data_IF_574034004213
#
_entry.id   IF_574034004213
#
_cell.length_a   1.000
_cell.length_b   1.000
_cell.length_c   1.000
_cell.angle_alpha   90.00
_cell.angle_beta   90.00
_cell.angle_gamma   90.00
#
_symmetry.space_group_name_H-M   'P 1'
#
loop_
_entity.id
_entity.type
_entity.pdbx_description
1 polymer ?
#
# COMPACT_ATOMS: atom_id res chain seq x y z
N UNK A 1 2.54 18.89 -3.10
CA UNK A 1 1.96 19.31 -3.57
C UNK A 1 2.76 20.26 -4.39
N UNK A 2 2.27 19.40 -5.85
CA UNK A 2 2.54 20.22 -6.87
C UNK A 2 1.49 20.07 -7.69
N UNK A 3 0.19 19.51 -7.59
CA UNK A 3 -0.72 20.10 -8.10
C UNK A 3 -1.88 19.61 -7.06
N UNK A 4 -3.67 20.43 -7.65
CA UNK A 4 -4.65 20.16 -6.50
C UNK A 4 -3.60 20.89 -5.24
N UNK A 5 -4.53 20.55 -4.06
CA UNK A 5 -4.33 20.64 -2.69
C UNK A 5 -3.91 19.88 -1.43
N UNK A 6 -3.37 18.61 -2.22
CA UNK A 6 -3.42 17.17 -1.60
C UNK A 6 -1.65 16.52 -1.96
N UNK A 7 -1.29 16.01 -1.46
CA UNK A 7 -0.37 14.52 -1.86
C UNK A 7 -0.14 13.67 -0.42
N UNK A 8 0.09 12.09 -1.45
CA UNK A 8 -0.04 11.01 -0.47
C UNK A 8 1.34 11.20 0.72
N UNK A 9 1.20 11.09 1.86
CA UNK A 9 1.96 10.43 3.40
C UNK A 9 2.36 9.56 3.36
N UNK A 10 3.19 8.97 3.27
CA UNK A 10 3.93 7.49 4.20
C UNK A 10 5.22 7.79 4.98
N UNK A 11 5.28 7.41 6.22
CA UNK A 11 5.64 7.59 7.48
C UNK A 11 5.98 6.82 8.47
N UNK A 12 7.38 7.13 9.39
CA UNK A 12 7.16 6.53 10.66
C UNK A 12 8.57 7.12 11.89
N UNK A 13 8.10 7.08 12.87
CA UNK A 13 9.12 8.09 13.95
C UNK A 13 9.88 7.17 14.52
N UNK A 14 11.07 7.64 14.31
CA UNK A 14 12.66 7.10 15.40
C UNK A 14 12.86 5.53 14.63
N UNK A 15 12.00 4.49 14.55
CA UNK A 15 11.76 3.61 13.81
C UNK A 15 11.88 3.39 12.31
N UNK A 16 12.87 2.52 12.06
CA UNK A 16 13.52 2.30 9.81
C UNK A 16 12.12 1.61 9.51
N UNK A 17 11.92 2.60 8.68
CA UNK A 17 10.66 1.38 7.69
C UNK A 17 11.13 1.20 6.05
N UNK A 18 10.60 0.07 5.68
CA UNK A 18 10.22 0.00 4.13
C UNK A 18 9.21 -0.43 3.84
N UNK A 19 8.07 0.29 3.01
CA UNK A 19 6.64 0.12 2.45
C UNK A 19 6.46 1.22 1.55
N UNK A 20 5.04 0.94 1.35
CA UNK A 20 4.70 1.39 0.06
C UNK A 20 3.23 1.68 0.00
N UNK A 21 2.54 1.95 -1.17
CA UNK A 21 1.42 1.77 -1.46
C UNK A 21 1.16 1.36 -3.04
N UNK A 22 0.75 -0.23 -3.15
CA UNK A 22 0.00 -0.74 -4.19
C UNK A 22 -1.41 -0.09 -5.04
N UNK A 23 -0.69 -0.42 -6.01
CA UNK A 23 -2.42 0.22 -6.82
C UNK A 23 -2.64 -1.49 -7.99
N UNK A 24 -3.75 -1.48 -8.47
CA UNK A 24 -4.20 -2.64 -9.67
C UNK A 24 -4.40 -1.82 -10.47
N UNK A 25 -4.40 -1.78 -12.00
CA UNK A 25 -4.89 -1.02 -13.04
C UNK A 25 -5.16 -1.89 -14.15
N UNK A 26 -6.27 -1.98 -15.11
CA UNK A 26 -6.73 -2.54 -15.92
C UNK A 26 -6.26 -2.50 -17.19
N UNK A 27 -5.48 -3.12 -17.75
CA UNK A 27 -4.30 -2.66 -19.09
C UNK A 27 -4.67 -3.23 -20.23
N UNK A 28 -3.80 -3.18 -21.10
CA UNK A 28 -3.87 -3.91 -23.05
C UNK A 28 -2.68 -5.22 -22.72
N UNK A 29 -3.07 -6.15 -22.63
CA UNK A 29 -1.37 -7.29 -22.85
C UNK A 29 -0.81 -7.25 -24.15
N UNK A 30 0.53 -6.95 -24.08
CA UNK A 30 1.45 -6.70 -24.37
C UNK A 30 1.88 -5.00 -25.05
N UNK A 31 1.24 -3.79 -24.39
CA UNK A 31 1.31 -2.86 -24.20
C UNK A 31 2.30 -2.15 -23.32
N UNK A 32 3.16 -1.35 -23.49
CA UNK A 32 4.42 -0.64 -22.85
C UNK A 32 3.71 0.32 -21.78
N UNK A 33 3.55 0.65 -20.68
CA UNK A 33 3.01 1.82 -19.93
C UNK A 33 4.36 2.13 -18.98
N UNK A 34 4.53 3.39 -18.88
CA UNK A 34 5.25 4.48 -18.16
C UNK A 34 4.56 4.56 -17.04
N UNK A 35 5.33 4.12 -15.53
CA UNK A 35 4.93 4.96 -14.11
C UNK A 35 5.80 5.61 -13.80
N UNK A 36 4.84 6.89 -13.54
CA UNK A 36 6.02 7.76 -12.81
C UNK A 36 5.49 8.77 -11.72
N UNK A 37 5.93 9.24 -10.58
CA UNK A 37 5.26 10.08 -9.53
C UNK A 37 6.57 11.00 -9.64
N UNK A 38 5.98 11.48 -9.02
CA UNK A 38 6.98 12.61 -7.91
C UNK A 38 6.90 12.57 -6.50
N UNK A 39 8.10 12.42 -5.54
CA UNK A 39 8.30 12.06 -4.60
C UNK A 39 9.17 13.44 -3.86
N UNK A 40 8.60 14.21 -2.69
CA UNK A 40 9.77 14.60 -1.36
C UNK A 40 9.58 13.86 -0.16
N UNK A 41 10.58 14.34 0.47
CA UNK A 41 11.07 13.64 1.85
C UNK A 41 11.18 14.52 2.82
N UNK A 42 11.07 14.40 3.84
CA UNK A 42 11.96 14.63 5.05
C UNK A 42 12.74 13.54 5.67
N UNK A 43 13.96 13.74 6.23
CA UNK A 43 14.45 12.63 7.27
C UNK A 43 15.58 13.96 8.38
N UNK A 44 15.02 13.69 9.13
CA UNK A 44 15.52 14.58 10.11
C UNK A 44 15.20 14.16 11.87
N UNK A 45 15.98 14.44 12.56
CA UNK A 45 15.39 14.70 14.20
C UNK A 45 14.85 16.07 14.81
N UNK A 46 15.07 17.37 13.93
CA UNK A 46 14.76 18.39 14.45
C UNK A 46 12.92 19.08 13.58
N UNK A 47 12.69 19.53 14.40
CA UNK A 47 11.29 20.13 14.25
C UNK A 47 11.66 21.38 12.78
N UNK A 48 10.22 21.03 11.91
CA UNK A 48 10.01 22.18 10.97
C UNK A 48 10.19 23.42 11.86
N UNK A 49 10.87 24.16 10.34
CA UNK A 49 11.27 24.33 9.60
C UNK A 49 12.87 23.40 9.25
N UNK A 50 13.14 22.95 10.34
CA UNK A 50 14.69 22.49 10.21
C UNK A 50 14.81 21.52 8.98
N UNK A 51 16.03 21.83 7.99
CA UNK A 51 15.94 21.07 7.00
C UNK A 51 16.42 19.00 7.07
N UNK A 52 16.51 18.36 6.40
CA UNK A 52 16.86 16.96 6.48
C UNK A 52 18.32 16.65 6.47
N UNK A 53 18.59 16.04 7.52
CA UNK A 53 19.90 15.44 7.30
C UNK A 53 20.09 14.51 6.08
N UNK A 54 21.16 14.76 5.08
CA UNK A 54 21.17 14.51 3.87
C UNK A 54 22.41 12.99 4.09
N UNK A 55 22.30 12.53 4.99
CA UNK A 55 23.10 11.36 5.23
C UNK A 55 22.11 10.37 5.47
N UNK A 56 21.16 10.36 5.27
CA UNK A 56 20.19 9.81 5.75
C UNK A 56 19.52 9.31 4.07
N UNK A 57 19.33 7.93 3.60
CA UNK A 57 19.01 7.35 2.23
C UNK A 57 17.91 6.90 1.99
N UNK A 58 16.59 7.55 1.59
CA UNK A 58 15.24 7.54 1.85
C UNK A 58 15.16 6.22 0.66
N UNK A 59 15.85 6.04 -0.26
CA UNK A 59 15.65 5.09 -1.06
C UNK A 59 14.53 4.51 -2.07
N UNK A 60 13.56 6.19 -2.08
CA UNK A 60 12.26 6.04 -3.01
C UNK A 60 12.55 5.58 -4.43
N UNK A 61 11.61 4.38 -4.46
CA UNK A 61 11.34 4.24 -5.89
C UNK A 61 10.14 3.77 -6.88
N UNK A 62 9.90 3.46 -7.94
CA UNK A 62 8.72 2.87 -8.16
C UNK A 62 8.85 1.42 -9.23
N UNK A 63 7.72 0.36 -9.06
CA UNK A 63 7.28 -0.54 -9.49
C UNK A 63 6.58 -0.81 -10.57
N UNK A 64 6.48 -1.76 -11.81
CA UNK A 64 5.54 -2.21 -12.37
C UNK A 64 5.35 -3.92 -11.98
N UNK A 65 4.35 -4.33 -12.02
CA UNK A 65 4.32 -5.94 -11.93
C UNK A 65 3.72 -6.40 -13.18
N UNK A 66 4.46 -6.90 -14.04
CA UNK A 66 3.97 -7.50 -15.74
C UNK A 66 2.70 -7.96 -15.76
N UNK A 67 2.63 -9.21 -14.54
CA UNK A 67 1.97 -9.87 -14.54
C UNK A 67 0.75 -9.35 -13.02
N UNK A 68 0.67 -8.22 -13.08
CA UNK A 68 -0.62 -8.04 -12.07
C UNK A 68 -0.81 -9.01 -10.56
N UNK A 69 0.03 -9.32 -10.13
CA UNK A 69 0.01 -10.35 -8.66
C UNK A 69 -0.31 -9.75 -7.43
N UNK A 70 -0.23 -8.17 -7.47
CA UNK A 70 -0.62 -7.61 -6.38
C UNK A 70 0.70 -8.23 -5.37
N UNK A 71 1.84 -8.94 -5.36
CA UNK A 71 3.11 -9.18 -4.58
C UNK A 71 3.86 -8.30 -4.57
N UNK A 72 3.99 -7.63 -3.41
CA UNK A 72 5.28 -6.76 -3.49
C UNK A 72 6.68 -7.38 -3.55
N UNK A 73 6.87 -8.34 -3.05
CA UNK A 73 8.00 -9.25 -3.05
C UNK A 73 8.29 -9.84 -4.60
N UNK A 74 7.37 -9.55 -5.46
CA UNK A 74 7.49 -10.65 -6.66
C UNK A 74 9.22 -10.21 -7.60
N UNK A 75 9.64 -11.08 -7.97
CA UNK A 75 10.81 -10.57 -9.29
C UNK A 75 10.70 -10.84 -10.27
N UNK A 76 8.54 -10.55 -10.49
CA UNK A 76 7.92 -10.04 -11.72
C UNK A 76 8.74 -8.62 -12.23
N UNK A 77 8.45 -7.92 -10.63
CA UNK A 77 8.24 -6.34 -10.34
C UNK A 77 9.47 -5.22 -11.69
N UNK A 78 9.51 -5.24 -12.32
CA UNK A 78 10.08 -4.12 -12.89
C UNK A 78 10.55 -2.41 -12.44
N UNK A 79 11.64 -2.63 -10.88
CA UNK A 79 11.82 -1.47 -10.81
C UNK A 79 12.78 -0.16 -11.25
N UNK A 80 12.42 0.56 -10.96
CA UNK A 80 13.31 1.57 -10.92
C UNK A 80 14.44 1.50 -10.29
N UNK A 81 15.70 2.49 -10.71
CA UNK A 81 16.56 3.31 -9.74
C UNK A 81 15.67 3.85 -8.52
N UNK A 82 16.75 4.17 -7.45
CA UNK A 82 16.20 4.94 -6.47
C UNK A 82 16.59 6.32 -6.60
N UNK A 83 15.75 6.55 -5.66
CA UNK A 83 16.03 8.21 -5.53
C UNK A 83 16.26 8.93 -3.64
N UNK A 84 16.29 9.81 -3.12
CA UNK A 84 16.09 10.43 -2.05
C UNK A 84 16.21 11.70 -1.89
N UNK A 85 14.58 11.94 -2.25
CA UNK A 85 14.20 13.57 -2.50
C UNK A 85 14.20 14.57 -0.66
N UNK A 86 15.16 14.75 -0.27
CA UNK A 86 15.91 15.18 0.63
C UNK A 86 14.87 16.84 0.37
N UNK A 87 14.05 17.38 1.08
CA UNK A 87 13.36 18.70 0.80
C UNK A 87 13.06 19.18 -0.29
N UNK A 88 13.38 18.34 -1.17
CA UNK A 88 12.62 19.08 -2.79
C UNK A 88 12.23 17.98 -3.76
N UNK A 89 11.42 18.45 -4.43
CA UNK A 89 10.42 17.31 -5.15
C UNK A 89 11.03 16.71 -6.70
N UNK A 90 11.26 15.72 -6.54
CA UNK A 90 12.15 15.01 -7.70
C UNK A 90 11.47 13.52 -8.23
N UNK A 91 11.23 13.79 -9.59
CA UNK A 91 10.54 13.04 -10.38
C UNK A 91 11.07 11.50 -10.54
N UNK A 92 10.80 10.01 -10.17
CA UNK A 92 10.95 8.87 -10.20
C UNK A 92 10.12 8.07 -11.29
N UNK A 93 10.87 7.21 -12.27
CA UNK A 93 9.70 6.63 -13.37
C UNK A 93 10.17 5.16 -13.75
N UNK A 94 9.35 4.19 -14.35
CA UNK A 94 9.92 2.92 -14.82
C UNK A 94 8.63 2.84 -16.02
N UNK A 95 9.49 1.76 -16.91
CA UNK A 95 8.83 1.25 -17.93
C UNK A 95 8.80 -0.33 -18.10
N UNK A 96 7.67 -0.79 -18.48
CA UNK A 96 7.09 -2.24 -18.77
C UNK A 96 6.51 -2.46 -19.75
N UNK A 97 6.57 -3.46 -20.14
CA UNK A 97 5.30 -4.21 -21.27
C UNK A 97 4.40 -4.96 -20.06
N UNK A 98 3.04 -5.12 -20.42
CA UNK A 98 2.22 -5.55 -19.58
C UNK A 98 1.83 -7.24 -20.11
N UNK A 99 2.20 -8.00 -19.46
CA UNK A 99 2.03 -9.22 -20.02
C UNK A 99 0.70 -10.40 -19.02
N UNK A 100 -0.21 -9.88 -18.78
CA UNK A 100 -1.56 -9.42 -18.28
C UNK A 100 -2.28 -8.70 -18.62
N UNK A 101 -3.86 -8.50 -18.59
CA UNK A 101 -4.60 -7.82 -18.70
C UNK A 101 -4.82 -6.67 -17.41
N UNK A 102 -4.50 -6.39 -16.19
CA UNK A 102 -3.95 -5.89 -15.18
C UNK A 102 -2.65 -6.19 -14.90
N UNK A 103 -1.68 -5.17 -14.50
CA UNK A 103 -0.95 -4.70 -13.74
C UNK A 103 -1.04 -3.80 -12.58
N UNK A 104 -0.08 -4.27 -11.50
CA UNK A 104 0.32 -3.56 -10.14
C UNK A 104 1.43 -2.85 -10.08
N UNK A 105 0.98 -1.46 -10.03
CA UNK A 105 1.57 -0.75 -9.48
C UNK A 105 2.72 -0.44 -8.32
N UNK A 106 3.53 0.29 -8.30
CA UNK A 106 4.43 0.37 -6.63
C UNK A 106 4.86 1.38 -6.50
N UNK A 107 4.46 2.05 -5.40
CA UNK A 107 5.34 3.15 -4.75
C UNK A 107 5.74 2.44 -3.79
N UNK A 108 7.54 2.81 -3.51
CA UNK A 108 7.92 2.02 -2.28
C UNK A 108 9.19 3.37 -1.59
N UNK A 109 9.42 3.03 -0.38
CA UNK A 109 10.30 4.00 0.73
C UNK A 109 11.10 2.67 1.03
N UNK A 110 12.38 3.06 1.19
CA UNK A 110 13.43 1.96 2.46
C UNK A 110 14.17 2.95 2.99
N UNK A 111 13.72 2.97 4.77
CA UNK A 111 14.94 3.77 5.23
C UNK A 111 15.20 2.44 6.32
N UNK A 112 15.64 1.36 5.82
CA UNK A 112 16.34 0.05 6.52
C UNK A 112 17.62 0.56 6.56
N UNK A 113 18.54 -0.02 7.59
CA UNK A 113 19.68 -0.43 7.77
C UNK A 113 20.37 0.58 8.23
N UNK A 114 21.99 0.78 8.66
CA UNK A 114 22.62 1.57 9.59
C UNK A 114 22.59 3.03 9.61
N UNK A 115 22.72 3.20 10.78
CA UNK A 115 22.28 5.23 11.02
C UNK A 115 21.63 5.71 10.32
N UNK A 116 20.00 4.97 9.90
CA UNK A 116 19.17 5.59 8.67
C UNK A 116 17.97 6.29 9.84
N UNK A 117 17.88 5.73 11.18
CA UNK A 117 17.12 5.86 12.20
C UNK A 117 16.91 7.69 12.55
N UNK A 118 15.88 8.16 12.23
CA UNK A 118 15.92 9.66 12.79
C UNK A 118 14.55 9.84 13.57
N UNK A 119 13.72 11.18 14.16
CA UNK A 119 12.66 11.64 14.89
C UNK A 119 11.52 11.48 13.46
N UNK A 120 11.87 11.99 12.35
CA UNK A 120 10.94 12.11 11.08
C UNK A 120 11.49 10.92 10.43
N UNK A 121 10.74 10.33 9.26
CA UNK A 121 11.21 9.47 8.09
C UNK A 121 10.10 9.47 7.66
N UNK A 122 9.50 10.56 6.77
CA UNK A 122 8.32 10.74 5.96
C UNK A 122 8.56 11.20 4.44
N UNK A 123 8.20 10.48 3.49
CA UNK A 123 7.77 10.50 2.19
C UNK A 123 6.56 11.09 2.20
N UNK A 124 6.42 11.89 1.03
CA UNK A 124 5.04 12.38 0.20
C UNK A 124 4.96 11.82 -1.30
N UNK A 125 3.87 11.16 -1.96
CA UNK A 125 3.96 11.37 -3.03
C UNK A 125 2.74 12.10 -3.79
N UNK A 126 3.16 12.32 -4.98
CA UNK A 126 2.09 13.30 -5.97
C UNK A 126 2.30 13.06 -7.39
N UNK A 127 1.68 13.47 -7.90
CA UNK A 127 1.40 13.23 -9.26
C UNK A 127 1.96 12.03 -10.28
N UNK A 128 1.22 10.93 -9.52
CA UNK A 128 1.53 9.64 -9.79
C UNK A 128 0.63 9.77 -10.94
N UNK A 129 1.34 8.92 -12.08
CA UNK A 129 0.67 8.88 -13.61
C UNK A 129 1.26 7.74 -14.22
N UNK A 130 0.22 6.77 -14.68
CA UNK A 130 0.34 5.72 -16.20
C UNK A 130 0.09 6.10 -17.24
N UNK A 131 0.59 5.85 -18.15
CA UNK A 131 1.18 6.44 -19.31
C UNK A 131 0.88 5.19 -20.08
N UNK A 132 0.16 4.99 -21.37
CA UNK A 132 1.08 4.02 -22.47
C UNK A 132 2.07 4.69 -23.37
N UNK A 133 3.57 3.99 -23.01
CA UNK A 133 4.19 4.31 -24.03
C UNK A 133 4.26 3.48 -25.16
N UNK A 134 4.04 4.13 -26.29
CA UNK A 134 3.84 3.56 -27.77
C UNK A 134 4.81 2.60 -27.86
N UNK A 135 4.23 1.01 -28.67
CA UNK A 135 5.74 0.20 -28.47
C UNK A 135 6.80 0.36 -28.88
N UNK A 136 7.77 -0.13 -28.31
CA UNK A 136 9.11 -0.12 -28.26
C UNK A 136 9.74 0.31 -29.87
N UNK A 137 10.18 1.31 -30.43
CA UNK A 137 10.39 1.10 -32.11
C UNK A 137 10.66 -0.18 -32.81
N UNK A 138 9.95 -0.47 -33.37
CA UNK A 138 10.22 -1.79 -33.85
C UNK A 138 12.00 -1.81 -34.59
N UNK A 139 12.84 -2.69 -34.23
CA UNK A 139 13.73 -2.88 -34.62
C UNK A 139 13.85 -3.11 -36.35
N UNK A 140 14.20 -1.96 -36.49
CA UNK A 140 14.35 -2.15 -38.25
C UNK A 140 15.28 -2.82 -38.47
N UNK A 141 15.26 -4.00 -38.97
CA UNK A 141 16.28 -5.05 -39.62
C UNK A 141 17.32 -3.52 -40.44
N UNK A 142 18.32 -3.89 -40.24
CA UNK A 142 19.41 -3.26 -40.62
C UNK A 142 19.14 -3.51 -42.43
N UNK A 143 18.95 -1.84 -42.88
CA UNK A 143 18.68 -2.19 -44.48
C UNK A 143 19.50 -3.00 -45.02
N UNK A 144 19.09 -4.02 -45.73
CA UNK A 144 20.05 -4.85 -46.45
C UNK A 144 20.60 -4.82 -47.04
N UNK A 145 22.50 -5.45 -47.38
CA UNK A 145 23.13 -4.77 -47.99
C UNK A 145 22.51 -4.63 -49.47
N UNK A 146 23.00 -3.44 -50.11
CA UNK A 146 22.25 -3.30 -51.57
C UNK A 146 23.33 -4.33 -52.20
N UNK A 147 22.52 -5.67 -52.84
CA UNK A 147 23.22 -6.62 -53.69
C UNK A 147 23.64 -5.67 -54.99
N UNK A 148 25.19 -5.77 -55.44
CA UNK A 148 25.63 -5.43 -56.57
C UNK A 148 24.81 -5.90 -58.30
N UNK A 149 24.78 -4.76 -58.58
CA UNK A 149 24.14 -4.93 -60.12
C UNK A 149 24.58 -6.24 -60.71
N UNK A 150 23.86 -7.25 -61.19
CA UNK A 150 23.46 -8.50 -61.51
C UNK A 150 24.31 -8.40 -63.13
N UNK A 151 25.42 -8.72 -63.53
CA UNK A 151 25.14 -8.92 -65.02
C UNK A 151 24.50 -9.97 -65.40
N UNK A 152 23.77 -9.54 -66.46
CA UNK A 152 23.17 -10.08 -67.23
C UNK A 152 23.54 -10.96 -68.17
N UNK A 153 23.85 -12.40 -68.06
CA UNK A 153 24.50 -13.36 -68.97
C UNK A 153 23.34 -14.12 -70.02
N UNK A 154 23.44 -14.22 -71.36
CA UNK A 154 22.22 -14.82 -71.96
C UNK A 154 22.05 -16.27 -71.84
N UNK A 155 20.73 -16.46 -72.02
CA UNK A 155 20.49 -17.95 -71.78
C UNK A 155 20.84 -18.79 -73.11
N UNK A 156 20.60 -19.94 -72.87
CA UNK A 156 20.82 -21.44 -73.84
C UNK A 156 19.77 -22.48 -73.88
N UNK A 157 19.24 -22.89 -74.44
CA UNK A 157 17.57 -23.50 -74.70
C UNK A 157 18.15 -24.80 -73.64
N UNK A 158 17.11 -25.21 -73.18
CA UNK A 158 16.76 -26.63 -72.45
C UNK A 158 17.14 -28.00 -73.01
N UNK A 159 17.94 -29.21 -72.07
CA UNK A 159 17.76 -30.47 -72.78
C UNK A 159 16.85 -31.18 -71.83
N UNK A 160 16.37 -32.73 -72.36
CA UNK A 160 15.32 -32.96 -71.42
C UNK A 160 15.73 -34.33 -70.39
N UNK A 161 14.68 -34.32 -69.19
CA UNK A 161 14.82 -35.22 -68.16
C UNK A 161 15.69 -36.74 -68.44
N UNK A 162 15.92 -36.69 -66.94
CA UNK A 162 16.15 -38.50 -66.44
C UNK A 162 15.92 -38.05 -65.28
N UNK A 163 15.00 -39.29 -64.63
CA UNK A 163 14.39 -39.80 -63.47
C UNK A 163 15.10 -40.33 -62.47
N UNK A 164 15.29 -39.89 -61.14
CA UNK A 164 16.31 -40.60 -60.13
C UNK A 164 15.00 -41.78 -59.89
N UNK A 165 15.59 -42.54 -59.02
CA UNK A 165 15.17 -44.02 -58.68
C UNK A 165 15.09 -43.93 -57.08
N UNK A 166 14.36 -44.57 -56.72
CA UNK A 166 13.93 -44.59 -54.87
C UNK A 166 14.61 -45.08 -53.94
N UNK A 167 15.11 -43.83 -53.39
CA UNK A 167 16.02 -44.53 -51.64
C UNK A 167 15.35 -44.84 -50.78
N UNK A 168 16.44 -45.88 -50.61
CA UNK A 168 15.72 -46.84 -49.39
C UNK A 168 15.21 -45.62 -47.52
N UNK A 169 14.65 -46.44 -46.59
CA UNK A 169 13.90 -46.06 -45.70
C UNK A 169 15.25 -46.51 -44.32
N UNK A 170 15.12 -45.82 -43.85
CA UNK A 170 16.66 -46.68 -42.38
C UNK A 170 15.48 -47.30 -41.42
N UNK A 171 16.10 -48.16 -40.71
CA UNK A 171 15.09 -48.85 -39.62
C UNK A 171 15.25 -48.27 -38.63
N UNK A 172 14.58 -48.20 -37.71
CA UNK A 172 14.52 -47.31 -36.26
C UNK A 172 14.97 -48.39 -35.21
N UNK A 173 15.28 -48.05 -34.28
CA UNK A 173 16.25 -48.98 -33.13
C UNK A 173 14.82 -49.24 -32.05
N UNK A 174 15.03 -49.86 -31.09
CA UNK A 174 13.60 -49.83 -29.84
C UNK A 174 14.31 -49.17 -29.06
N UNK A 175 13.69 -48.54 -28.25
CA UNK A 175 13.86 -47.68 -26.93
C UNK A 175 13.38 -48.59 -25.87
N UNK A 176 14.35 -49.09 -24.41
CA UNK A 176 13.79 -50.01 -23.44
C UNK A 176 12.33 -48.81 -22.64
N UNK A 177 11.23 -49.80 -22.50
CA UNK A 177 9.83 -49.05 -21.73
C UNK A 177 10.42 -48.71 -19.94
N UNK A 178 9.94 -47.77 -19.29
CA UNK A 178 10.49 -47.40 -17.67
C UNK A 178 9.33 -48.26 -17.12
N UNK A 179 9.47 -48.15 -15.89
CA UNK A 179 9.29 -49.45 -14.65
C UNK A 179 8.63 -48.39 -13.98
N UNK A 180 7.18 -48.84 -13.93
CA UNK A 180 6.80 -47.90 -12.35
C UNK A 180 6.92 -47.80 -10.99
N UNK A 181 6.82 -46.76 -10.22
CA UNK A 181 7.72 -46.42 -9.04
C UNK A 181 6.13 -46.52 -7.85
N UNK A 182 6.14 -46.60 -7.23
CA UNK A 182 5.04 -46.93 -5.75
C UNK A 182 4.71 -45.33 -5.67
N UNK A 183 3.98 -44.90 -4.56
CA UNK A 183 3.31 -43.73 -4.86
C UNK A 183 3.91 -43.39 -2.95
N UNK A 184 4.41 -42.47 -2.88
CA UNK A 184 5.14 -41.96 -1.72
C UNK A 184 3.85 -41.42 -0.72
N UNK A 185 4.03 -41.04 0.45
CA UNK A 185 2.80 -40.83 1.43
C UNK A 185 2.49 -39.05 0.97
N UNK A 186 1.43 -39.07 1.34
CA UNK A 186 1.12 -37.67 1.23
C UNK A 186 1.54 -36.81 2.26
N UNK A 187 2.22 -36.11 2.60
CA UNK A 187 2.69 -35.13 3.88
C UNK A 187 1.20 -34.43 4.26
N UNK A 188 1.44 -34.48 5.70
CA UNK A 188 -0.04 -33.63 6.59
C UNK A 188 0.65 -32.33 6.34
N UNK A 189 -0.08 -31.49 5.44
CA UNK A 189 0.18 -30.24 5.45
C UNK A 189 -0.60 -29.21 6.40
N UNK A 190 -0.50 -27.94 6.93
CA UNK A 190 -0.81 -27.06 8.13
C UNK A 190 -1.90 -26.17 7.42
N UNK A 191 -2.48 -25.56 8.00
CA UNK A 191 -3.89 -24.67 7.45
C UNK A 191 -3.58 -23.50 8.01
N UNK A 192 -4.05 -22.15 7.00
CA UNK A 192 -4.27 -21.22 7.92
C UNK A 192 -5.36 -20.78 7.26
N UNK A 193 -6.02 -20.14 8.41
CA UNK A 193 -7.66 -19.54 8.41
C UNK A 193 -7.49 -17.94 8.32
N UNK A 194 -8.20 -17.63 7.36
CA UNK A 194 -8.50 -15.89 7.49
C UNK A 194 -9.98 -15.38 7.84
N UNK A 195 -10.20 -14.03 8.83
CA UNK A 195 -11.27 -13.40 8.30
C UNK A 195 -11.53 -11.89 8.52
N UNK A 196 -12.79 -11.14 8.50
CA UNK A 196 -12.22 -9.87 8.35
C UNK A 196 -13.53 -9.26 9.34
N UNK A 197 -13.16 -8.57 9.94
CA UNK A 197 -13.58 -7.57 11.00
C UNK A 197 -14.36 -6.02 10.92
N UNK A 198 -15.25 -5.88 11.43
CA UNK A 198 -15.35 -4.21 11.30
C UNK A 198 -15.10 -3.43 12.13
N UNK A 199 -14.07 -3.01 11.81
CA UNK A 199 -13.27 -1.94 12.82
C UNK A 199 -13.67 -0.61 12.87
N UNK A 200 -14.87 -0.67 13.39
CA UNK A 200 -16.00 0.89 13.07
C UNK A 200 -15.08 1.71 13.65
N UNK A 201 -14.36 1.80 15.05
CA UNK A 201 -13.22 2.22 15.62
C UNK A 201 -12.10 2.73 15.14
N UNK A 202 -11.43 1.75 14.41
CA UNK A 202 -10.25 2.12 13.60
C UNK A 202 -9.00 1.79 14.52
N UNK A 203 -9.05 0.82 15.84
CA UNK A 203 -7.64 0.64 16.78
C UNK A 203 -7.84 -1.10 15.90
N UNK A 204 -7.56 -1.74 15.38
CA UNK A 204 -6.92 -2.77 15.00
C UNK A 204 -6.91 -3.81 15.74
N UNK A 205 -8.32 -3.63 16.37
CA UNK A 205 -8.71 -5.19 17.10
C UNK A 205 -10.35 -5.14 16.87
N UNK A 206 -10.12 -6.88 17.24
CA UNK A 206 -11.66 -7.02 17.01
C UNK A 206 -12.21 -7.48 18.67
N UNK A 207 -12.99 -6.05 18.15
CA UNK A 207 -13.53 -5.63 19.47
C UNK A 207 -15.16 -6.18 19.82
N UNK A 208 -15.94 -6.58 20.93
CA UNK A 208 -16.85 -7.99 21.48
C UNK A 208 -18.44 -6.86 20.63
N UNK A 209 -18.23 -5.34 20.52
CA UNK A 209 -19.76 -5.06 19.82
C UNK A 209 -19.43 -4.95 18.59
N UNK A 210 -18.23 -5.65 18.05
CA UNK A 210 -17.71 -5.29 16.52
C UNK A 210 -17.79 -6.98 15.75
N UNK A 211 -18.63 -6.65 14.43
CA UNK A 211 -19.08 -7.75 13.69
C UNK A 211 -18.43 -8.51 12.40
N UNK A 212 -18.19 -9.46 11.95
CA UNK A 212 -17.57 -10.21 10.41
C UNK A 212 -18.03 -9.49 9.45
N UNK A 213 -17.20 -8.40 8.61
CA UNK A 213 -17.09 -8.17 7.38
C UNK A 213 -17.22 -9.21 6.12
N UNK A 214 -17.96 -9.30 5.93
CA UNK A 214 -18.07 -10.06 4.28
C UNK A 214 -17.70 -9.13 3.09
N UNK A 215 -16.71 -9.64 2.04
CA UNK A 215 -16.98 -8.96 0.85
C UNK A 215 -15.07 -8.37 0.59
N UNK A 216 -14.02 -8.45 2.11
CA UNK A 216 -12.71 -8.73 1.91
C UNK A 216 -12.06 -9.80 1.09
N UNK A 217 -11.47 -9.62 0.27
CA UNK A 217 -10.56 -10.67 -0.27
C UNK A 217 -9.26 -10.76 0.21
N UNK A 218 -8.82 -12.24 0.28
CA UNK A 218 -7.31 -12.49 0.89
C UNK A 218 -6.88 -13.38 -0.40
N UNK A 219 -5.82 -12.83 0.12
CA UNK A 219 -4.66 -13.97 -0.96
C UNK A 219 -3.61 -14.54 -0.30
N UNK A 220 -3.24 -15.39 -0.64
CA UNK A 220 -2.14 -16.48 0.49
C UNK A 220 -1.14 -17.22 -0.47
N UNK A 221 0.37 -16.19 -0.08
CA UNK A 221 1.41 -16.57 -1.35
C UNK A 221 2.51 -17.44 -0.57
N UNK A 222 3.27 -18.33 -1.13
CA UNK A 222 4.19 -19.01 -0.60
C UNK A 222 5.39 -18.38 -1.69
N UNK A 223 6.71 -17.42 -0.97
CA UNK A 223 7.05 -16.76 -1.99
C UNK A 223 6.90 -16.09 -2.92
N UNK A 224 7.21 -16.43 -4.52
CA UNK A 224 6.09 -15.77 -5.82
C UNK A 224 4.30 -16.43 -6.10
N UNK A 225 4.18 -17.70 -5.47
CA UNK A 225 3.39 -18.73 -6.02
C UNK A 225 1.95 -18.46 -5.11
N UNK A 226 0.99 -17.68 -5.89
CA UNK A 226 -0.49 -17.72 -4.96
C UNK A 226 -0.93 -19.12 -4.65
N UNK A 227 -0.94 -19.60 -3.06
CA UNK A 227 -1.68 -20.69 -3.55
C UNK A 227 -2.97 -21.32 -2.80
N UNK A 228 -3.32 -19.71 -2.43
CA UNK A 228 -4.65 -20.26 -2.14
C UNK A 228 -5.69 -18.35 -1.98
N UNK A 229 -6.62 -18.49 -2.49
CA UNK A 229 -7.64 -17.24 -2.37
C UNK A 229 -8.60 -17.30 -2.21
N UNK A 230 -9.46 -16.17 -1.55
CA UNK A 230 -10.70 -16.45 -1.02
C UNK A 230 -11.81 -15.11 -0.55
N UNK A 231 -12.65 -14.64 -0.48
CA UNK A 231 -13.68 -14.39 0.43
C UNK A 231 -14.00 -14.13 1.71
N UNK A 232 -13.74 -13.43 2.63
CA UNK A 232 -14.33 -13.28 3.83
C UNK A 232 -15.82 -13.25 3.90
N UNK A 233 -16.63 -14.57 4.39
CA UNK A 233 -17.98 -14.68 4.79
C UNK A 233 -18.90 -13.56 5.58
N UNK A 234 -18.02 -13.08 5.91
CA UNK A 234 -19.02 -11.69 7.13
C UNK A 234 -19.33 -13.00 7.97
N UNK A 235 -18.58 -13.74 8.63
CA UNK A 235 -19.51 -14.59 9.27
C UNK A 235 -18.34 -15.48 11.25
N UNK A 236 -18.23 -15.52 12.29
CA UNK A 236 -17.63 -16.28 12.86
C UNK A 236 -17.25 -17.52 12.29
N UNK A 237 -16.98 -17.80 11.01
CA UNK A 237 -16.22 -18.89 10.35
C UNK A 237 -15.54 -18.96 9.43
N UNK A 238 -13.89 -18.29 9.51
CA UNK A 238 -12.49 -18.37 8.88
C UNK A 238 -12.77 -18.85 7.78
N UNK A 239 -12.46 -18.55 6.47
CA UNK A 239 -12.07 -19.19 5.33
C UNK A 239 -10.50 -19.76 6.00
N UNK A 240 -10.61 -20.74 5.88
CA UNK A 240 -9.44 -22.14 6.11
C UNK A 240 -9.03 -22.62 4.75
N UNK A 241 -7.35 -22.63 4.79
CA UNK A 241 -6.76 -23.52 3.39
C UNK A 241 -5.99 -24.24 4.35
N UNK A 242 -6.06 -25.46 3.80
CA UNK A 242 -5.52 -26.98 4.24
C UNK A 242 -4.37 -27.46 3.06
N UNK A 243 -3.76 -28.36 4.03
CA UNK A 243 -2.96 -29.73 3.39
C UNK A 243 -1.52 -28.37 2.54
N UNK A 244 -1.25 -27.24 3.30
CA UNK A 244 -0.08 -26.14 2.55
C UNK A 244 0.98 -26.93 3.84
N UNK A 245 2.46 -26.93 2.95
CA UNK A 245 3.71 -27.36 3.07
C UNK A 245 4.00 -26.22 3.89
N UNK A 246 5.37 -26.97 5.07
CA UNK A 246 5.72 -25.66 6.12
C UNK A 246 6.41 -24.85 5.40
N UNK A 247 6.71 -23.80 5.52
CA UNK A 247 7.24 -23.08 4.89
C UNK A 247 7.07 -21.23 5.52
N UNK A 248 7.21 -20.13 4.78
CA UNK A 248 7.05 -18.80 5.34
C UNK A 248 5.89 -18.39 4.06
N UNK A 249 4.48 -18.08 4.78
CA UNK A 249 3.48 -17.50 3.82
C UNK A 249 3.75 -16.13 4.03
N UNK A 250 2.95 -15.23 2.80
CA UNK A 250 2.42 -13.86 2.97
C UNK A 250 0.90 -13.87 2.95
N UNK A 251 0.03 -13.47 3.72
CA UNK A 251 -1.52 -13.13 3.59
C UNK A 251 -1.66 -11.38 3.56
N UNK A 252 -2.20 -11.54 2.00
CA UNK A 252 -2.56 -10.05 1.91
C UNK A 252 -4.28 -10.09 2.01
N UNK A 253 -4.62 -8.82 2.64
CA UNK A 253 -6.07 -8.44 2.28
C UNK A 253 -6.56 -7.66 1.47
N UNK A 254 -7.63 -7.28 0.52
CA UNK A 254 -7.94 -6.46 -0.70
C UNK A 254 -9.50 -6.29 0.30
N UNK A 255 -9.71 -5.16 -0.35
CA UNK A 255 -11.34 -4.29 0.48
C UNK A 255 -11.72 -3.55 -0.57
N UNK A 256 -12.60 -3.82 -0.67
CA UNK A 256 -13.84 -3.16 -1.88
C UNK A 256 -13.66 -1.36 -1.68
N UNK A 257 -14.23 -0.75 -2.46
CA UNK A 257 -14.16 0.62 -2.34
C UNK A 257 -14.68 1.70 -1.45
N UNK A 258 -16.04 0.55 -1.26
CA UNK A 258 -16.70 1.15 -0.17
C UNK A 258 -16.06 0.63 1.57
N UNK A 259 -14.76 -0.27 1.27
CA UNK A 259 -14.22 0.07 2.74
C UNK A 259 -13.00 0.71 2.76
N UNK A 260 -12.08 1.00 4.16
CA UNK A 260 -10.82 0.62 4.26
C UNK A 260 -10.11 0.37 5.15
N UNK A 261 -9.32 -0.41 4.87
CA UNK A 261 -8.11 -1.10 6.11
C UNK A 261 -8.08 -0.46 7.14
N UNK A 262 -7.84 -0.88 8.27
CA UNK A 262 -7.46 -0.12 9.53
C UNK A 262 -6.50 -1.13 10.25
N UNK A 263 -6.37 -2.11 9.93
CA UNK A 263 -5.11 -3.23 10.52
C UNK A 263 -4.44 -3.54 9.36
N UNK A 264 -3.26 -3.72 8.97
CA UNK A 264 -2.07 -3.89 7.89
C UNK A 264 -2.86 -4.77 6.88
N UNK A 265 -2.27 -4.42 5.84
CA UNK A 265 -2.77 -4.85 4.16
C UNK A 265 -2.27 -6.34 3.73
N UNK A 266 -1.05 -6.66 4.64
CA UNK A 266 -0.56 -7.59 4.84
C UNK A 266 -0.03 -8.04 5.83
N UNK A 267 0.59 -9.60 6.28
CA UNK A 267 1.44 -9.92 7.16
C UNK A 267 1.84 -10.91 6.60
N UNK A 268 3.58 -11.33 7.03
CA UNK A 268 3.90 -12.82 6.97
C UNK A 268 3.80 -13.28 7.98
N UNK A 269 3.77 -14.85 8.41
CA UNK A 269 3.42 -16.07 9.00
C UNK A 269 4.95 -17.01 8.40
N UNK A 270 5.16 -17.93 9.85
CA UNK A 270 5.92 -19.56 9.61
C UNK A 270 5.06 -20.20 9.97
N UNK A 271 4.78 -20.99 8.71
CA UNK A 271 3.55 -22.00 9.11
C UNK A 271 4.57 -23.54 9.54
N UNK A 272 4.12 -24.36 10.52
CA UNK A 272 5.02 -25.95 10.68
C UNK A 272 3.80 -26.90 10.16
N UNK A 273 4.50 -28.13 9.74
CA UNK A 273 3.80 -29.57 9.29
C UNK A 273 2.40 -28.92 10.72
N UNK A 274 1.50 -29.78 10.13
CA UNK A 274 0.24 -29.85 11.11
C UNK A 274 -0.30 -28.98 11.74
N UNK A 275 0.22 -27.67 12.05
CA UNK A 275 0.04 -26.92 12.44
C UNK A 275 -1.33 -25.75 12.02
N UNK A 276 -2.16 -25.02 12.80
CA UNK A 276 -3.26 -24.13 12.25
C UNK A 276 -3.13 -22.86 12.77
N UNK A 277 -3.02 -21.54 12.06
CA UNK A 277 -2.50 -20.34 12.29
C UNK A 277 -4.02 -19.79 11.55
N UNK A 278 -5.07 -18.77 12.98
CA UNK A 278 -5.46 -17.73 12.36
C UNK A 278 -5.08 -16.72 12.54
N UNK A 279 -5.86 -16.06 11.51
CA UNK A 279 -5.62 -14.44 11.17
C UNK A 279 -6.67 -13.56 11.21
N UNK A 280 -6.99 -12.73 11.77
CA UNK A 280 -8.15 -11.25 11.18
C UNK A 280 -7.51 -10.03 10.65
N UNK A 281 -8.34 -9.25 10.01
CA UNK A 281 -8.32 -8.07 9.30
C UNK A 281 -9.53 -7.23 9.80
N UNK A 282 -9.01 -6.16 10.16
CA UNK A 282 -9.85 -4.99 10.20
C UNK A 282 -10.04 -4.22 9.32
N UNK A 283 -11.56 -3.79 8.97
CA UNK A 283 -12.02 -3.04 7.81
C UNK A 283 -13.32 -2.27 8.17
N UNK A 284 -13.36 -0.93 7.62
CA UNK A 284 -14.62 -0.33 8.34
C UNK A 284 -15.23 0.41 7.18
N UNK A 285 -16.18 0.59 6.97
CA UNK A 285 -17.06 1.77 5.81
C UNK A 285 -16.35 3.03 5.29
N UNK A 286 -16.12 3.35 4.70
CA UNK A 286 -15.12 4.62 4.07
C UNK A 286 -16.36 5.72 4.41
N UNK A 287 -15.94 6.64 5.63
CA UNK A 287 -17.17 7.95 5.67
C UNK A 287 -17.18 8.43 4.73
N UNK A 288 -18.26 8.96 3.52
CA UNK A 288 -18.95 9.54 2.11
C UNK A 288 -18.79 10.74 2.95
N UNK A 289 -18.52 11.64 2.50
CA UNK A 289 -18.69 12.96 2.76
C UNK A 289 -19.69 13.35 1.93
N UNK A 290 -20.54 13.67 2.62
CA UNK A 290 -21.78 13.71 1.92
C UNK A 290 -21.63 15.75 1.51
N UNK A 291 -21.45 15.67 0.04
CA UNK A 291 -21.05 16.88 -0.48
C UNK A 291 -22.33 17.94 0.00
N UNK A 292 -21.87 18.90 0.77
CA UNK A 292 -22.25 20.03 1.14
C UNK A 292 -23.08 20.94 -0.11
N UNK A 293 -24.31 20.82 -0.56
CA UNK A 293 -24.41 21.14 -1.62
C UNK A 293 -24.95 22.86 -0.61
N UNK A 294 -24.02 23.63 -0.61
CA UNK A 294 -24.42 25.40 -0.01
C UNK A 294 -24.71 26.00 -1.80
N UNK A 295 -26.16 26.09 -1.85
CA UNK A 295 -26.66 26.56 -3.07
C UNK A 295 -27.09 28.06 -2.40
N UNK A 296 -25.64 28.45 -2.60
CA UNK A 296 -25.52 30.38 -2.69
C UNK A 296 -26.59 30.50 -3.58
N UNK A 297 -27.46 30.77 -3.87
CA UNK A 297 -28.52 31.58 -4.57
C UNK A 297 -28.17 33.00 -4.55
N UNK A 298 -27.70 33.17 -5.59
CA UNK A 298 -27.30 35.31 -5.37
C UNK A 298 -28.11 35.33 -5.90
N UNK A 299 -29.50 36.16 -5.43
CA UNK A 299 -30.55 36.92 -6.16
C UNK A 299 -30.88 37.48 -4.74
N UNK A 300 -30.30 39.21 -5.09
CA UNK A 300 -31.06 39.71 -5.64
C UNK A 300 -32.45 40.30 -5.02
N UNK A 301 -32.64 41.73 -4.95
CA UNK A 301 -34.02 42.19 -3.90
C UNK A 301 -34.78 42.70 -4.53
N UNK A 302 -36.16 41.76 -4.73
CA UNK A 302 -37.74 42.77 -5.31
C UNK A 302 -38.66 42.07 -4.26
N UNK A 303 -39.02 42.97 -3.39
CA UNK A 303 -40.39 43.91 -3.00
C UNK A 303 -41.96 42.50 -2.75
N UNK A 304 -42.26 42.19 -2.26
CA UNK A 304 -43.52 42.18 -1.99
C UNK A 304 -44.02 42.28 -0.43
N UNK A 305 -44.20 42.55 0.64
CA UNK A 305 -45.67 42.12 1.51
C UNK A 305 -46.59 43.35 2.10
N UNK A 306 -47.59 43.25 1.65
CA UNK A 306 -48.89 43.60 2.28
C UNK A 306 -48.59 44.36 4.16
N UNK A 307 -49.05 45.13 4.05
CA UNK A 307 -50.36 45.81 4.97
C UNK A 307 -51.27 44.47 5.68
N UNK A 308 -51.60 44.66 6.85
CA UNK A 308 -51.67 46.38 7.67
C UNK A 308 -51.86 45.37 8.99
N UNK A 309 -51.78 46.37 10.06
CA UNK A 309 -51.39 48.07 10.50
C UNK A 309 -51.61 47.71 11.81
N UNK A 310 -51.43 49.31 12.67
CA UNK A 310 -51.86 49.50 13.93
C UNK A 310 -50.81 50.07 14.13
N UNK A 311 -50.83 51.24 15.05
CA UNK A 311 -50.03 52.24 15.69
C UNK A 311 -50.25 52.22 17.50
N UNK A 312 -49.62 52.47 17.97
CA UNK A 312 -50.29 53.56 19.31
C UNK A 312 -48.80 53.84 19.98
N UNK A 313 -48.85 54.89 21.04
CA UNK A 313 -47.77 55.49 20.91
C UNK A 313 -46.85 55.81 22.57
N UNK A 314 -45.58 56.19 22.62
CA UNK A 314 -45.06 57.15 23.54
C UNK A 314 -45.67 57.27 25.23
N UNK A 315 -44.49 57.17 25.77
CA UNK A 315 -43.34 57.59 26.28
C UNK A 315 -42.37 56.84 27.18
N UNK A 316 -41.28 57.31 28.04
CA UNK A 316 -40.59 58.26 28.01
C UNK A 316 -39.34 57.93 29.10
N UNK A 317 -38.33 58.80 28.79
CA UNK A 317 -37.12 58.82 29.56
C UNK A 317 -36.17 57.98 29.97
N UNK A 318 -34.82 58.24 29.98
CA UNK A 318 -33.54 57.62 30.90
C UNK A 318 -33.07 57.78 31.98
N UNK A 319 -32.18 57.07 32.59
CA UNK A 319 -31.75 56.82 33.69
C UNK A 319 -30.21 56.71 33.41
N UNK A 320 -29.12 57.01 34.30
CA UNK A 320 -28.06 56.66 33.83
C UNK A 320 -27.20 55.61 34.25
N UNK A 321 -26.33 54.78 34.15
CA UNK A 321 -25.13 53.78 34.58
C UNK A 321 -23.97 52.88 33.43
N UNK A 322 -22.84 53.77 34.23
CA UNK A 322 -22.18 53.29 33.37
C UNK A 322 -21.38 52.06 34.22
N UNK A 323 -20.95 51.01 32.83
CA UNK A 323 -19.57 50.24 33.33
C UNK A 323 -19.74 49.72 31.86
N UNK A 324 -17.87 50.03 31.22
CA UNK A 324 -17.29 49.32 30.75
C UNK A 324 -16.72 47.90 31.01
N UNK A 325 -16.92 47.29 30.21
CA UNK A 325 -16.09 45.70 30.54
C UNK A 325 -15.19 45.30 29.30
N UNK A 326 -13.86 45.27 29.28
CA UNK A 326 -13.06 44.79 28.33
C UNK A 326 -12.40 43.39 28.55
N UNK A 327 -12.75 42.49 27.77
CA UNK A 327 -12.64 41.28 28.12
C UNK A 327 -10.72 41.02 28.35
N UNK A 328 -10.14 41.18 29.53
CA UNK A 328 -8.69 40.92 28.87
C UNK A 328 -7.97 40.14 29.81
N UNK A 329 -7.24 39.05 29.32
CA UNK A 329 -6.03 38.47 29.83
C UNK A 329 -6.42 37.43 31.00
N UNK A 330 -6.83 36.27 30.11
CA UNK A 330 -7.30 35.24 31.53
C UNK A 330 -6.35 33.47 31.20
N UNK A 331 -4.70 33.75 31.28
CA UNK A 331 -4.17 32.45 31.22
C UNK A 331 -4.14 31.68 32.36
N UNK A 332 -5.16 30.70 32.19
CA UNK A 332 -5.64 29.78 32.55
C UNK A 332 -4.51 28.76 33.72
N UNK A 333 -4.21 28.86 34.76
CA UNK A 333 -3.31 27.86 35.05
C UNK A 333 -3.81 26.80 36.08
N UNK A 334 -4.18 25.42 35.41
CA UNK A 334 -3.96 24.12 35.33
C UNK A 334 -3.60 23.49 35.23
N UNK A 335 -2.02 23.74 34.84
CA UNK A 335 -0.50 22.87 34.43
C UNK A 335 0.01 22.59 35.58
N UNK A 336 -0.02 22.93 36.51
CA UNK A 336 1.03 22.13 38.05
C UNK A 336 0.69 21.16 38.76
N UNK A 337 -0.84 21.34 39.21
CA UNK A 337 -1.19 20.26 40.54
C UNK A 337 -1.38 18.83 40.04
N UNK A 338 -1.03 18.06 38.76
CA UNK A 338 -0.98 17.12 38.33
C UNK A 338 0.20 16.52 38.61
N UNK A 339 1.36 16.96 38.33
CA UNK A 339 2.63 16.37 38.03
C UNK A 339 3.21 16.36 39.74
N UNK A 340 2.94 17.03 40.50
CA UNK A 340 3.38 16.93 42.36
C UNK A 340 2.37 15.96 42.81
N UNK A 341 1.19 15.92 42.14
CA UNK A 341 0.51 14.12 42.42
C UNK A 341 1.01 12.86 42.24
N UNK A 342 1.62 12.79 40.77
CA UNK A 342 2.33 11.77 40.47
C UNK A 342 3.74 11.94 41.05
N UNK A 343 4.35 13.24 41.03
CA UNK A 343 5.62 12.81 41.57
C UNK A 343 5.45 12.03 42.83
N UNK A 344 4.80 12.67 44.09
CA UNK A 344 4.26 11.94 45.33
C UNK A 344 3.99 10.65 44.98
N UNK A 345 3.38 10.12 44.61
CA UNK A 345 2.85 8.60 43.91
C UNK A 345 3.88 7.81 43.83
N UNK A 346 4.69 8.37 42.86
CA UNK A 346 6.03 7.73 42.71
C UNK A 346 7.15 7.55 43.77
N UNK A 347 7.14 8.38 44.80
CA UNK A 347 8.48 8.22 45.96
C UNK A 347 7.56 7.53 46.74
N UNK A 348 6.31 7.45 46.95
CA UNK A 348 5.87 6.20 47.54
C UNK A 348 5.42 5.04 47.77
N UNK A 349 5.59 4.74 46.00
CA UNK A 349 5.66 3.38 45.37
C UNK A 349 7.44 2.99 45.88
N UNK A 350 7.93 3.76 44.99
CA UNK A 350 9.74 3.51 45.56
C UNK A 350 9.76 3.52 47.15
N UNK A 351 9.88 3.80 47.67
CA UNK A 351 9.77 3.62 49.38
C UNK A 351 9.08 2.38 50.02
N UNK A 352 7.72 1.74 49.21
CA UNK A 352 7.04 0.76 49.43
C UNK A 352 8.20 -0.69 49.32
N UNK A 353 8.52 -0.51 48.31
CA UNK A 353 9.82 -1.56 47.44
C UNK A 353 10.42 -1.21 48.29
N UNK A 354 11.21 -0.38 48.24
CA UNK A 354 12.65 -0.09 49.45
C UNK A 354 12.35 -0.95 50.94
N UNK A 355 10.91 -0.62 51.48
CA UNK A 355 10.82 -1.57 52.59
C UNK A 355 10.86 -3.14 52.51
N UNK A 356 10.05 -3.20 51.14
CA UNK A 356 9.74 -4.87 51.04
C UNK A 356 11.45 -5.67 50.55
N UNK A 357 12.16 -4.80 50.18
CA UNK A 357 13.61 -5.16 50.05
C UNK A 357 14.26 -5.55 51.04
N UNK A 358 13.92 -4.42 52.02
CA UNK A 358 14.82 -4.24 53.26
C UNK A 358 14.01 -5.28 54.26
N UNK A 359 12.64 -5.87 54.05
CA UNK A 359 12.10 -6.39 54.82
C UNK A 359 12.54 -8.22 54.71
N UNK A 360 12.90 -8.20 52.90
CA UNK A 360 12.87 -9.55 52.50
C UNK A 360 14.82 -10.08 52.69
N UNK A 361 15.59 -8.78 53.11
CA UNK A 361 17.02 -9.32 52.94
C UNK A 361 17.02 -9.27 54.71
N UNK A 362 16.28 -8.54 55.54
CA UNK A 362 16.44 -8.89 56.78
C UNK A 362 15.55 -10.26 57.77
N UNK A 363 15.03 -11.17 56.51
CA UNK A 363 14.75 -12.50 56.82
C UNK A 363 15.62 -13.64 56.03
N UNK A 364 16.90 -13.19 56.02
CA UNK A 364 17.46 -13.98 54.93
C UNK A 364 19.13 -13.51 55.76
N UNK A 365 19.31 -13.29 57.04
CA UNK A 365 20.34 -13.09 57.66
C UNK A 365 20.04 -13.44 58.99
#
# INVERSE_FOLDING_TARGET
ILDGSRSQHIGNQFDTWRGGIAQDITVTPGTTYRFSTWAWGRATNEQYPAPSDTSANMRVRVGIDPTGSGLWSSSSIVWSGTISPHDNWQQVAIEAAATADKITVFLEADFTGANQCRAHLDIWFDKAELVESGPPPTATSPPAPTAAPVQVQPTSPPAPTNTPEPTAVPTETPVPSPTPIPPSPTPTGGTICVNAFGDNNANGANDSDEGYMAGVRFTIASGSEVVGEGVSPGTNSPLCFEGLAAGTYQIAQTVPDSLEMTTAGNITIDLEEGRTVGLEFGSRIKSQQTASVTNNTETDSTDTAADNGSADTVSDAATDADTVVPDEGGLGLMGIVGLLVIGVAILLLLALVGLLVYQQTRSRG
#
